data_IF_424667608488
#
_entry.id   IF_424667608488
#
_cell.length_a   1.000
_cell.length_b   1.000
_cell.length_c   1.000
_cell.angle_alpha   90.00
_cell.angle_beta   90.00
_cell.angle_gamma   90.00
#
_symmetry.space_group_name_H-M   'P 1'
#
loop_
_entity.id
_entity.type
_entity.pdbx_description
1 polymer ?
#
# COMPACT_ATOMS: atom_id res chain seq x y z
N UNK A 1 12.49 2.44 -10.01
CA UNK A 1 13.65 0.88 -9.45
C UNK A 1 13.98 0.77 -8.06
N UNK A 2 14.59 -0.09 -7.39
CA UNK A 2 14.36 -0.57 -6.39
C UNK A 2 16.03 -0.02 -5.87
N UNK A 3 15.82 0.33 -4.71
CA UNK A 3 17.21 1.01 -3.40
C UNK A 3 18.14 0.12 -4.00
N UNK A 4 18.11 -0.97 -4.03
CA UNK A 4 19.56 -1.96 -4.75
C UNK A 4 20.36 -1.80 -5.97
N UNK A 5 19.23 -1.45 -6.93
CA UNK A 5 19.46 -0.86 -8.54
C UNK A 5 20.32 0.24 -8.48
N UNK A 6 19.33 1.21 -7.76
CA UNK A 6 19.56 2.30 -7.80
C UNK A 6 21.46 2.93 -7.19
N UNK A 7 21.54 1.91 -6.22
CA UNK A 7 23.08 2.24 -5.81
C UNK A 7 23.94 1.55 -6.82
N UNK A 8 23.80 0.63 -7.56
CA UNK A 8 24.55 -0.12 -8.56
C UNK A 8 24.52 0.85 -9.90
N UNK A 9 23.73 1.57 -10.33
CA UNK A 9 23.43 2.32 -11.21
C UNK A 9 24.01 4.08 -10.42
N UNK A 10 23.82 3.93 -9.67
CA UNK A 10 25.22 5.48 -9.35
C UNK A 10 26.74 4.89 -9.09
N UNK A 11 27.03 4.04 -8.43
CA UNK A 11 28.23 3.48 -8.72
C UNK A 11 28.69 3.35 -10.07
N UNK A 12 28.04 3.14 -11.27
CA UNK A 12 28.56 3.12 -12.43
C UNK A 12 28.78 4.04 -13.11
N UNK A 13 27.71 5.36 -12.38
CA UNK A 13 27.46 6.63 -13.30
C UNK A 13 28.26 7.34 -12.40
N UNK A 14 28.68 7.20 -11.40
CA UNK A 14 30.30 7.72 -10.51
C UNK A 14 31.65 7.44 -11.63
N UNK A 15 31.86 6.19 -11.88
CA UNK A 15 32.73 5.71 -12.66
C UNK A 15 32.93 6.07 -14.20
N UNK A 16 31.67 6.89 -14.58
CA UNK A 16 31.82 7.20 -15.75
C UNK A 16 31.73 8.66 -15.82
N UNK A 17 31.76 9.57 -14.54
CA UNK A 17 31.55 10.75 -14.48
C UNK A 17 30.29 11.32 -14.84
N UNK A 18 28.92 10.29 -15.43
CA UNK A 18 27.79 10.92 -15.58
C UNK A 18 26.77 11.45 -14.78
N UNK A 19 26.44 12.60 -14.97
CA UNK A 19 25.51 12.36 -14.01
C UNK A 19 24.19 11.75 -14.18
N UNK A 20 23.20 11.33 -12.92
CA UNK A 20 22.35 10.70 -13.24
C UNK A 20 20.95 11.11 -12.27
N UNK A 21 20.26 10.66 -12.55
CA UNK A 21 18.85 11.03 -11.23
C UNK A 21 17.74 9.79 -11.84
N UNK A 22 17.85 9.19 -10.50
CA UNK A 22 17.01 7.67 -10.27
C UNK A 22 15.91 8.06 -9.18
N UNK A 23 15.06 7.11 -9.90
CA UNK A 23 13.60 7.44 -9.35
C UNK A 23 13.89 5.62 -8.86
N UNK A 24 13.15 5.57 -7.00
CA UNK A 24 13.30 4.73 -6.79
C UNK A 24 12.22 3.88 -5.83
N UNK A 25 11.92 3.02 -4.59
CA UNK A 25 10.79 2.96 -4.01
C UNK A 25 10.45 3.76 -2.88
N UNK A 26 9.27 3.62 -2.27
CA UNK A 26 8.87 4.33 -1.58
C UNK A 26 7.77 3.75 -0.23
N UNK A 27 7.64 4.51 0.58
CA UNK A 27 7.01 3.67 1.90
C UNK A 27 5.60 4.47 2.39
N UNK A 28 5.02 5.79 1.49
CA UNK A 28 4.59 7.16 1.85
C UNK A 28 3.32 6.55 3.10
N UNK A 29 3.57 7.60 4.00
CA UNK A 29 2.20 7.23 4.61
C UNK A 29 1.08 8.36 4.40
N UNK A 30 -0.22 8.16 4.95
CA UNK A 30 -1.72 9.09 4.17
C UNK A 30 -2.09 9.01 6.71
N UNK A 31 -2.04 10.17 7.27
CA UNK A 31 -2.23 10.49 8.38
C UNK A 31 -3.54 11.01 8.14
N UNK A 32 -4.22 10.68 9.16
CA UNK A 32 -5.43 10.73 9.24
C UNK A 32 -5.82 11.23 10.60
N UNK A 33 -5.98 12.55 10.98
CA UNK A 33 -6.09 12.98 12.68
C UNK A 33 -7.57 12.59 12.76
N UNK A 34 -8.45 12.99 14.02
CA UNK A 34 -9.58 13.19 14.08
C UNK A 34 -10.46 14.18 14.05
N UNK A 35 -10.01 15.52 13.30
CA UNK A 35 -10.57 16.66 12.88
C UNK A 35 -11.33 16.32 11.80
N UNK A 36 -10.78 15.49 10.95
CA UNK A 36 -11.65 14.90 9.85
C UNK A 36 -12.72 14.33 9.83
N UNK A 37 -13.26 14.85 11.29
CA UNK A 37 -14.59 14.83 11.80
C UNK A 37 -15.41 15.70 11.91
N UNK A 38 -14.68 16.85 11.83
CA UNK A 38 -15.32 18.37 12.35
C UNK A 38 -15.86 18.89 10.80
N UNK A 39 -15.53 18.01 9.46
CA UNK A 39 -16.21 18.31 8.33
C UNK A 39 -17.67 17.67 8.21
N UNK A 40 -18.23 18.00 7.16
CA UNK A 40 -19.07 17.69 6.85
C UNK A 40 -19.71 16.07 6.25
N UNK A 41 -20.76 15.14 6.44
CA UNK A 41 -20.65 14.06 6.71
C UNK A 41 -20.38 13.12 5.75
N UNK A 42 -19.67 13.74 4.61
CA UNK A 42 -18.98 12.84 3.43
C UNK A 42 -17.61 12.96 3.43
N UNK A 43 -16.98 14.07 4.17
CA UNK A 43 -15.81 13.85 4.16
C UNK A 43 -14.65 12.59 4.70
N UNK A 44 -15.29 12.11 5.89
CA UNK A 44 -14.81 11.31 6.14
C UNK A 44 -14.40 9.61 5.02
N UNK A 45 -16.03 9.65 4.60
CA UNK A 45 -16.01 9.09 3.30
C UNK A 45 -14.90 9.03 1.96
N UNK A 46 -14.56 10.25 1.95
CA UNK A 46 -13.70 11.00 0.98
C UNK A 46 -12.50 10.69 1.09
N UNK A 47 -12.00 10.49 2.59
CA UNK A 47 -10.62 10.28 3.45
C UNK A 47 -10.32 9.03 2.76
N UNK A 48 -11.56 7.90 3.16
CA UNK A 48 -11.43 6.28 2.72
C UNK A 48 -10.82 6.53 1.47
N UNK A 49 -11.96 6.48 0.77
CA UNK A 49 -11.12 6.90 -1.19
C UNK A 49 -9.98 7.11 -1.29
N UNK A 50 -9.82 8.17 -0.51
CA UNK A 50 -8.11 8.45 -0.98
C UNK A 50 -7.26 7.90 -0.87
N UNK A 51 -7.38 7.08 0.35
CA UNK A 51 -6.74 5.60 1.01
C UNK A 51 -6.68 4.75 0.19
N UNK A 52 -7.74 4.24 -0.52
CA UNK A 52 -8.24 3.37 -1.60
C UNK A 52 -7.84 3.03 -2.81
N UNK A 53 -7.06 4.02 -3.33
CA UNK A 53 -6.04 4.67 -3.98
C UNK A 53 -4.38 4.51 -4.38
N UNK A 54 -4.19 3.82 -2.95
CA UNK A 54 -3.38 3.01 -2.80
C UNK A 54 -3.51 1.50 -3.79
N UNK A 55 -4.48 0.64 -3.71
CA UNK A 55 -4.72 -0.51 -4.62
C UNK A 55 -4.61 -0.15 -5.91
N UNK A 56 -4.76 1.13 -6.89
CA UNK A 56 -5.12 1.75 -7.95
C UNK A 56 -3.59 1.09 -8.64
N UNK A 57 -3.81 0.74 -10.25
CA UNK A 57 -2.73 0.53 -10.80
C UNK A 57 -2.01 -0.79 -10.18
N UNK A 58 -2.31 -1.35 -9.84
CA UNK A 58 -2.17 -2.98 -8.93
C UNK A 58 -1.18 -2.23 -7.77
N UNK A 59 -1.40 -1.57 -7.39
CA UNK A 59 -0.30 -0.79 -6.05
C UNK A 59 1.03 -0.80 -6.73
N UNK A 60 1.00 -0.58 -8.02
CA UNK A 60 2.61 -0.63 -8.40
C UNK A 60 2.77 0.93 -8.41
N UNK A 61 2.69 1.92 -7.56
CA UNK A 61 2.96 2.69 -8.23
C UNK A 61 4.26 3.20 -6.44
N UNK A 62 5.72 3.73 -6.86
CA UNK A 62 6.47 4.33 -5.73
C UNK A 62 5.72 5.35 -5.33
N UNK A 63 5.15 5.96 -5.19
CA UNK A 63 4.40 7.19 -4.31
C UNK A 63 3.11 6.41 -3.91
N UNK A 64 2.73 5.12 -3.85
CA UNK A 64 1.24 4.83 -3.17
C UNK A 64 1.63 4.51 -1.62
N UNK A 65 0.31 5.49 -1.42
CA UNK A 65 0.36 5.46 0.14
C UNK A 65 0.11 4.15 0.79
N UNK A 66 1.17 3.47 0.77
CA UNK A 66 1.07 1.95 1.07
C UNK A 66 1.09 1.98 2.68
N UNK A 67 1.39 2.54 3.60
CA UNK A 67 0.70 3.13 5.49
C UNK A 67 -0.44 4.16 5.28
N UNK A 68 -1.13 3.58 6.27
CA UNK A 68 -2.46 4.55 6.84
C UNK A 68 -2.13 4.54 8.16
N UNK A 69 -1.96 6.01 8.96
CA UNK A 69 -1.50 6.63 10.07
C UNK A 69 -2.98 7.29 10.53
N UNK A 70 -3.82 6.24 11.45
CA UNK A 70 -4.81 6.76 11.76
C UNK A 70 -5.00 7.18 13.02
N UNK A 71 -5.45 8.47 13.53
CA UNK A 71 -5.43 8.69 15.46
C UNK A 71 -6.45 7.58 16.23
N UNK A 72 -6.08 7.56 17.21
CA UNK A 72 -6.54 6.41 17.94
C UNK A 72 -8.37 6.59 18.12
N UNK A 73 -8.36 8.07 18.61
CA UNK A 73 -10.19 8.24 18.84
C UNK A 73 -11.12 7.50 17.29
N UNK A 74 -10.41 7.64 16.10
CA UNK A 74 -11.50 7.51 15.14
C UNK A 74 -11.10 6.55 14.16
N UNK A 75 -10.27 5.49 14.83
CA UNK A 75 -9.27 4.21 14.37
C UNK A 75 -10.47 3.27 13.62
N UNK A 76 -11.72 2.48 14.44
CA UNK A 76 -12.25 1.79 14.41
C UNK A 76 -13.36 2.18 13.31
N UNK A 77 -14.03 3.37 13.40
CA UNK A 77 -14.78 3.74 12.57
C UNK A 77 -14.70 4.11 11.31
N UNK A 78 -13.49 4.55 11.07
CA UNK A 78 -12.53 4.78 9.93
C UNK A 78 -12.32 3.49 9.29
N UNK A 79 -12.02 2.19 9.85
CA UNK A 79 -11.48 1.48 9.33
C UNK A 79 -12.62 0.82 8.86
N UNK A 80 -14.00 0.66 9.25
CA UNK A 80 -15.41 0.03 9.31
C UNK A 80 -15.68 0.41 7.99
N UNK A 81 -15.29 1.96 7.60
CA UNK A 81 -15.91 2.79 6.10
C UNK A 81 -14.69 2.20 4.87
N UNK A 82 -13.36 1.80 5.33
CA UNK A 82 -12.53 1.85 4.77
C UNK A 82 -12.52 0.06 3.84
N UNK A 83 -12.66 -0.75 5.23
CA UNK A 83 -13.39 -2.55 4.97
C UNK A 83 -14.58 -2.44 4.01
N UNK A 84 -15.55 -1.77 3.84
CA UNK A 84 -16.83 -1.82 3.23
C UNK A 84 -16.47 -1.14 1.93
N UNK A 85 -15.76 -0.07 1.84
CA UNK A 85 -15.50 0.58 0.35
C UNK A 85 -15.05 -0.71 -0.30
N UNK A 86 -14.09 -1.32 0.00
CA UNK A 86 -13.11 -2.05 -0.57
C UNK A 86 -13.88 -3.21 -0.50
N UNK A 87 -14.59 -3.59 -0.64
CA UNK A 87 -15.48 -4.63 -0.84
C UNK A 87 -15.85 -4.35 -2.53
N UNK A 88 -15.89 -3.31 -2.77
CA UNK A 88 -16.60 -2.32 -4.20
C UNK A 88 -15.46 -2.28 -5.07
N UNK A 89 -14.29 -2.77 -4.81
CA UNK A 89 -13.10 -2.62 -5.49
C UNK A 89 -13.08 -4.15 -6.56
N UNK A 90 -13.51 -3.52 -8.05
CA UNK A 90 -13.69 -4.46 -9.33
C UNK A 90 -12.32 -4.78 -9.70
N UNK A 91 -12.06 -6.29 -9.81
CA UNK A 91 -10.75 -6.80 -10.48
C UNK A 91 -11.36 -6.94 -12.00
N UNK A 92 -10.13 -7.37 -13.02
CA UNK A 92 -10.37 -8.12 -13.94
C UNK A 92 -9.75 -7.55 -15.41
N UNK A 93 -10.18 -7.29 -16.28
CA UNK A 93 -9.24 -6.77 -17.47
C UNK A 93 -9.17 -5.16 -17.69
N UNK A 94 -8.15 -4.63 -17.80
CA UNK A 94 -7.13 -3.67 -17.99
C UNK A 94 -7.67 -3.22 -18.97
N UNK A 95 -8.76 -3.45 -19.88
CA UNK A 95 -9.49 -3.02 -21.37
C UNK A 95 -11.11 -2.48 -20.79
N UNK A 96 -11.53 -2.99 -19.94
CA UNK A 96 -12.71 -2.99 -19.48
C UNK A 96 -12.75 -1.53 -18.38
N UNK A 97 -13.44 -0.44 -18.71
CA UNK A 97 -13.53 0.61 -18.36
C UNK A 97 -13.95 0.50 -16.42
N UNK A 98 -15.23 -0.34 -15.95
CA UNK A 98 -15.11 -0.76 -15.13
C UNK A 98 -14.30 -1.36 -14.38
N UNK A 99 -12.96 -2.15 -14.63
CA UNK A 99 -11.81 -2.41 -14.04
C UNK A 99 -11.39 -1.32 -13.23
N UNK A 100 -10.71 -1.79 -12.53
CA UNK A 100 -10.23 -0.70 -10.84
C UNK A 100 -9.01 -1.45 -10.97
N UNK A 101 -8.64 -2.38 -10.31
CA UNK A 101 -7.47 -3.09 -10.32
C UNK A 101 -7.11 -4.25 -11.32
N UNK A 102 -6.01 -4.49 -11.91
CA UNK A 102 -5.48 -5.72 -13.06
C UNK A 102 -4.30 -6.65 -12.00
N UNK A 103 -4.36 -7.18 -13.12
CA UNK A 103 -3.41 -8.25 -12.38
C UNK A 103 -1.66 -7.50 -12.52
N UNK A 104 -0.97 -8.83 -11.59
CA UNK A 104 0.42 -7.83 -11.80
C UNK A 104 1.58 -7.80 -12.55
N UNK A 105 2.35 -7.01 -12.89
CA UNK A 105 2.89 -6.61 -13.64
C UNK A 105 3.95 -8.44 -14.35
N UNK A 106 4.26 -9.02 -13.50
CA UNK A 106 5.03 -10.49 -13.57
C UNK A 106 5.12 -11.28 -12.14
N UNK A 107 5.42 -12.67 -12.70
CA UNK A 107 4.89 -13.45 -11.47
C UNK A 107 6.20 -13.30 -10.49
N UNK A 108 7.26 -12.77 -11.32
CA UNK A 108 7.88 -12.38 -9.73
C UNK A 108 7.46 -11.28 -8.88
N UNK A 109 7.15 -10.16 -8.99
CA UNK A 109 6.21 -9.26 -8.89
C UNK A 109 5.12 -10.03 -7.33
N UNK A 110 4.00 -10.90 -8.14
CA UNK A 110 2.90 -11.54 -7.65
C UNK A 110 3.50 -12.06 -6.18
N UNK A 111 4.59 -13.30 -6.88
CA UNK A 111 4.80 -14.10 -5.99
C UNK A 111 6.01 -12.81 -4.36
N UNK A 112 6.68 -12.05 -4.87
CA UNK A 112 6.88 -10.98 -4.39
C UNK A 112 6.37 -10.57 -2.75
N UNK A 113 4.88 -10.12 -3.56
CA UNK A 113 3.72 -9.96 -2.62
C UNK A 113 3.15 -10.73 -2.05
N UNK A 114 2.67 -11.90 -2.39
CA UNK A 114 2.42 -13.17 -1.78
C UNK A 114 3.36 -13.66 -0.31
N UNK A 115 4.63 -13.22 -0.47
CA UNK A 115 5.83 -13.74 0.70
C UNK A 115 5.21 -13.01 1.55
N UNK A 116 4.92 -11.17 1.09
CA UNK A 116 4.57 -10.83 1.83
C UNK A 116 3.64 -10.74 3.20
N UNK A 117 2.24 -11.35 2.53
CA UNK A 117 1.06 -11.15 3.30
C UNK A 117 1.55 -12.58 4.36
N UNK A 118 2.39 -13.31 3.56
CA UNK A 118 3.02 -14.58 4.83
C UNK A 118 3.72 -13.89 5.76
N UNK A 119 4.50 -13.08 5.59
CA UNK A 119 5.61 -12.40 6.52
C UNK A 119 4.47 -11.82 7.64
N UNK A 120 3.97 -11.06 7.26
CA UNK A 120 2.66 -9.76 7.46
C UNK A 120 1.98 -10.96 8.58
N UNK A 121 1.27 -12.18 8.16
CA UNK A 121 0.87 -13.38 9.45
C UNK A 121 1.80 -13.71 10.52
N UNK A 122 3.09 -14.01 9.89
CA UNK A 122 4.34 -14.40 10.95
C UNK A 122 4.32 -13.46 11.93
N UNK A 123 4.37 -12.38 11.67
CA UNK A 123 4.65 -11.07 12.35
C UNK A 123 3.41 -10.87 13.03
N UNK A 124 2.58 -10.92 12.94
CA UNK A 124 1.00 -10.92 13.95
C UNK A 124 -0.24 -9.88 13.48
N UNK A 125 0.46 -9.36 12.32
CA UNK A 125 -0.60 -8.80 11.33
C UNK A 125 -2.05 -9.26 11.25
N UNK A 126 -3.26 -8.11 11.41
CA UNK A 126 -4.26 -8.68 11.51
C UNK A 126 -4.71 -8.54 9.84
N UNK A 127 -5.03 -9.29 9.50
CA UNK A 127 -5.25 -9.24 7.83
C UNK A 127 -7.19 -8.69 7.86
N UNK A 128 -7.41 -7.64 7.46
CA UNK A 128 -9.05 -6.80 7.70
C UNK A 128 -9.77 -7.20 6.44
N UNK A 129 -9.16 -7.26 5.22
CA UNK A 129 -9.62 -7.95 3.60
C UNK A 129 -8.80 -8.10 2.88
N UNK A 130 -8.94 -8.99 1.97
CA UNK A 130 -7.85 -9.80 1.35
C UNK A 130 -7.09 -10.65 1.51
N UNK A 131 -5.89 -10.51 1.42
CA UNK A 131 -4.56 -11.48 2.06
C UNK A 131 -4.10 -12.64 1.04
N UNK A 132 -5.01 -12.73 -0.19
CA UNK A 132 -5.25 -13.83 -0.96
C UNK A 132 -4.70 -13.17 -2.52
N UNK A 133 -4.36 -14.28 -2.98
CA UNK A 133 -4.46 -14.41 -4.65
C UNK A 133 -6.16 -14.42 -4.93
N UNK A 134 -6.39 -13.53 -6.44
CA UNK A 134 -7.33 -13.49 -6.45
C UNK A 134 -7.53 -14.55 -7.75
N UNK A 135 -8.42 -15.20 -7.61
CA UNK A 135 -8.80 -16.32 -8.84
C UNK A 135 -9.97 -15.76 -9.56
N UNK A 136 -9.43 -15.16 -10.70
CA UNK A 136 -10.70 -15.40 -11.77
C UNK A 136 -10.86 -15.77 -12.91
N UNK A 137 -12.09 -16.15 -13.32
CA UNK A 137 -12.35 -17.19 -14.23
C UNK A 137 -12.04 -16.65 -15.98
N UNK A 138 -12.47 -17.60 -16.86
CA UNK A 138 -12.54 -16.84 -18.10
C UNK A 138 -11.32 -16.82 -18.58
N UNK A 139 -10.72 -15.97 -19.44
CA UNK A 139 -9.87 -15.69 -20.36
C UNK A 139 -8.56 -14.99 -19.01
N UNK A 140 -9.12 -14.45 -17.81
CA UNK A 140 -8.09 -14.13 -16.93
C UNK A 140 -7.54 -15.45 -16.28
N UNK A 141 -8.39 -16.27 -16.20
CA UNK A 141 -7.53 -17.90 -15.41
C UNK A 141 -6.10 -17.50 -15.77
N UNK A 142 -4.97 -18.03 -14.61
CA UNK A 142 -4.25 -17.67 -14.50
C UNK A 142 -3.30 -16.41 -14.90
N UNK A 143 -3.78 -15.53 -14.51
CA UNK A 143 -3.80 -14.05 -14.90
C UNK A 143 -3.12 -13.74 -13.03
N UNK A 144 -2.03 -12.54 -13.35
CA UNK A 144 -1.17 -12.52 -11.63
C UNK A 144 -2.14 -11.77 -10.56
N UNK A 145 -2.96 -11.91 -9.95
CA UNK A 145 -4.05 -10.71 -9.76
C UNK A 145 -3.93 -11.31 -8.26
N UNK A 146 -4.04 -10.49 -7.44
CA UNK A 146 -3.64 -10.27 -6.03
C UNK A 146 -4.67 -9.33 -5.63
N UNK A 147 -5.89 -10.11 -4.06
CA UNK A 147 -7.09 -9.30 -4.06
C UNK A 147 -6.39 -7.96 -3.31
N UNK A 148 -6.97 -6.60 -3.21
CA UNK A 148 -6.53 -5.76 -2.44
C UNK A 148 -6.59 -6.40 -0.66
N UNK A 149 -5.78 -6.10 -0.23
CA UNK A 149 -5.37 -6.27 1.22
C UNK A 149 -4.98 -5.26 1.89
N UNK A 150 -5.71 -4.95 3.11
CA UNK A 150 -5.45 -4.34 4.14
C UNK A 150 -5.47 -5.25 5.06
N UNK A 151 -4.00 -4.95 5.81
CA UNK A 151 -3.24 -5.03 7.43
C UNK A 151 -3.42 -4.26 8.28
N UNK A 152 -3.73 -4.93 9.32
CA UNK A 152 -3.33 -3.93 10.96
C UNK A 152 -2.10 -4.83 11.86
N UNK A 153 -1.38 -3.55 12.12
CA UNK A 153 -0.15 -3.99 12.66
C UNK A 153 0.18 -2.72 13.39
N UNK A 154 1.97 -3.20 13.98
CA UNK A 154 2.86 -2.09 14.46
C UNK A 154 3.59 -1.32 13.46
N UNK A 155 4.31 -0.63 13.48
CA UNK A 155 5.49 -0.04 12.61
C UNK A 155 6.62 -0.62 12.84
N UNK A 156 6.48 -1.55 13.21
CA UNK A 156 7.97 -2.43 13.17
C UNK A 156 8.02 -3.54 12.42
N UNK A 157 6.93 -3.70 11.90
CA UNK A 157 6.65 -4.81 11.12
C UNK A 157 7.35 -4.48 9.35
N UNK A 158 7.73 -5.68 9.07
CA UNK A 158 8.34 -5.67 7.43
C UNK A 158 7.37 -4.71 6.53
N UNK A 159 5.85 -5.43 7.16
CA UNK A 159 5.08 -4.77 5.68
C UNK A 159 4.91 -3.02 6.33
N UNK A 160 5.34 -2.90 6.90
CA UNK A 160 5.02 -1.15 7.48
C UNK A 160 7.03 -0.48 7.26
N UNK A 161 7.65 -1.43 7.16
CA UNK A 161 9.24 -1.25 6.58
C UNK A 161 9.65 -1.05 5.40
N UNK A 162 9.00 -2.07 4.79
CA UNK A 162 9.57 -2.34 3.44
C UNK A 162 8.56 -1.93 2.16
N UNK A 163 8.86 -1.66 1.16
CA UNK A 163 8.02 -1.72 -0.04
C UNK A 163 7.84 -2.86 -0.71
N UNK A 164 6.46 -3.44 -0.58
CA UNK A 164 5.74 -4.53 -1.24
C UNK A 164 5.70 -4.19 -2.69
N UNK A 165 5.36 -3.01 -3.26
CA UNK A 165 5.00 -2.74 -4.56
C UNK A 165 3.76 -3.76 -5.48
N UNK A 166 2.50 -3.60 -4.70
CA UNK A 166 1.35 -4.39 -5.02
C UNK A 166 0.25 -4.02 -3.93
N UNK A 167 -0.98 -4.14 -4.39
CA UNK A 167 -2.07 -3.70 -4.06
C UNK A 167 -2.66 -4.32 -2.13
N UNK A 168 -1.51 -3.55 -1.64
CA UNK A 168 -0.81 -4.04 0.15
C UNK A 168 -1.76 -2.97 0.73
N UNK A 169 -2.05 -2.33 1.65
CA UNK A 169 -2.12 -1.48 2.56
C UNK A 169 -1.79 -1.93 4.14
N UNK A 170 -0.74 -1.45 4.87
CA UNK A 170 -0.60 -1.37 6.42
C UNK A 170 -1.37 -0.26 7.15
N UNK A 171 -2.17 -0.68 8.26
CA UNK A 171 -3.12 0.51 9.19
C UNK A 171 -2.73 0.41 10.29
N UNK A 172 -1.99 1.44 11.20
CA UNK A 172 -1.83 1.64 12.38
C UNK A 172 -2.81 2.60 13.02
N UNK A 173 -2.63 2.72 14.69
CA UNK A 173 -2.71 3.90 15.22
C UNK A 173 -1.61 4.38 15.32
N UNK A 174 -1.99 5.75 15.88
CA UNK A 174 -1.50 6.86 16.58
C UNK A 174 -2.24 7.89 17.73
N UNK A 175 -1.05 8.06 18.66
CA UNK A 175 -2.45 8.98 19.65
C UNK A 175 -2.35 10.62 19.71
N UNK A 176 -1.31 11.26 19.49
CA UNK A 176 -1.02 12.72 18.86
C UNK A 176 0.41 12.89 17.65
N UNK A 177 0.05 13.96 17.27
CA UNK A 177 0.78 14.65 16.37
C UNK A 177 1.99 14.12 16.37
N UNK A 178 3.21 13.76 17.40
CA UNK A 178 4.32 13.72 17.93
C UNK A 178 4.63 12.04 17.55
N UNK A 179 3.66 11.44 18.11
CA UNK A 179 3.92 9.70 17.69
C UNK A 179 3.43 9.25 16.32
N UNK A 180 2.56 10.31 15.47
CA UNK A 180 2.54 10.14 13.80
C UNK A 180 2.87 10.64 13.01
N UNK A 181 4.55 11.70 13.38
CA UNK A 181 5.85 12.19 12.98
C UNK A 181 6.72 11.04 13.36
N UNK A 182 7.09 10.83 14.24
CA UNK A 182 7.76 9.49 14.41
C UNK A 182 7.90 8.55 13.71
N UNK A 183 6.46 7.89 13.67
CA UNK A 183 5.92 6.33 12.98
C UNK A 183 5.90 7.07 11.22
N UNK A 184 5.78 7.87 10.57
CA UNK A 184 5.66 8.69 9.12
C UNK A 184 7.08 8.65 9.00
N UNK A 185 8.19 9.16 9.89
CA UNK A 185 9.70 8.97 9.22
C UNK A 185 10.06 7.85 9.55
N UNK A 186 9.91 7.04 10.50
CA UNK A 186 11.17 5.88 10.36
C UNK A 186 10.48 4.87 9.82
N UNK A 187 11.21 5.04 8.47
CA UNK A 187 11.45 4.06 7.30
C UNK A 187 12.66 4.64 6.93
N UNK A 188 13.28 3.81 5.80
CA UNK A 188 14.59 4.35 5.02
C UNK A 188 14.53 5.15 4.05
N UNK A 189 12.85 5.35 3.32
CA UNK A 189 12.59 6.10 2.31
C UNK A 189 12.17 7.64 2.68
N UNK A 190 12.37 8.09 1.46
CA UNK A 190 11.97 9.82 1.65
C UNK A 190 11.05 10.31 0.64
N UNK A 191 10.44 8.76 -0.24
CA UNK A 191 9.28 9.15 -1.22
C UNK A 191 7.88 9.36 -0.71
#
# INVERSE_FOLDING_TARGET
GSTAVGNEILKCAANNLIPSTVELGGKSPNIYFEDVLDYEDDYLNKCAEGLLLGFFNQGEVCTCPSRALIQESIYDRFLDIVVERSKTIKQGNPLDPETQVGAQASKEQFDKIMSYMEIGRQEGAQILIGGDSANLSGDLSGGYYVQPTLMAGKNDMRIFQEEIFGPTLGVTSFKDEAEALAIANDTDYGL
#
